data_IF_763783859007
#
_entry.id   IF_763783859007
#
_cell.length_a   1.000
_cell.length_b   1.000
_cell.length_c   1.000
_cell.angle_alpha   90.00
_cell.angle_beta   90.00
_cell.angle_gamma   90.00
#
_symmetry.space_group_name_H-M   'P 1'
#
loop_
_entity.id
_entity.type
_entity.pdbx_description
1 polymer ?
#
# COMPACT_ATOMS: atom_id res chain seq x y z
N UNK A 1 -9.56 -16.01 6.47
CA UNK A 1 -8.84 -15.16 5.57
C UNK A 1 -9.63 -14.51 4.54
N UNK A 2 -9.92 -13.16 3.99
CA UNK A 2 -10.65 -12.54 3.16
C UNK A 2 -9.90 -13.32 2.26
N UNK A 3 -10.47 -13.80 1.16
CA UNK A 3 -11.13 -13.85 -0.27
C UNK A 3 -11.96 -12.91 -0.60
N UNK A 4 -11.22 -11.89 -0.79
CA UNK A 4 -12.20 -10.71 -1.41
C UNK A 4 -11.91 -9.25 -0.54
N UNK A 5 -11.38 -8.61 -1.44
CA UNK A 5 -10.68 -7.06 -0.49
C UNK A 5 -11.50 -6.41 -0.72
N UNK A 6 -11.96 -5.39 0.35
CA UNK A 6 -13.15 -4.36 0.07
C UNK A 6 -11.69 -2.67 -0.51
N UNK A 7 -10.49 -3.19 -0.55
CA UNK A 7 -9.81 -2.04 -0.94
C UNK A 7 -10.41 -1.64 -2.77
N UNK A 8 -10.17 -1.05 -3.42
CA UNK A 8 -10.55 -0.61 -4.62
C UNK A 8 -10.24 -0.67 -5.47
N UNK A 9 -8.55 -0.97 -5.55
CA UNK A 9 -7.22 -0.96 -6.33
C UNK A 9 -7.14 -2.10 -6.31
N UNK A 10 -7.03 -3.25 -5.69
CA UNK A 10 -6.98 -4.84 -5.52
C UNK A 10 -7.88 -5.81 -4.93
N UNK A 11 -7.91 -7.11 -5.39
CA UNK A 11 -8.48 -8.10 -5.50
C UNK A 11 -8.37 -8.84 -3.90
N UNK A 12 -7.51 -9.01 -3.31
CA UNK A 12 -7.40 -10.00 -2.02
C UNK A 12 -6.26 -9.15 -1.39
N UNK A 13 -5.73 -9.63 -0.44
CA UNK A 13 -4.74 -8.92 0.76
C UNK A 13 -3.97 -10.42 1.17
N UNK A 14 -2.92 -9.85 1.34
CA UNK A 14 -1.60 -11.12 1.56
C UNK A 14 -0.89 -10.75 2.83
N UNK A 15 -0.92 -11.29 4.37
CA UNK A 15 -0.19 -10.56 5.37
C UNK A 15 1.35 -11.55 5.53
N UNK A 16 2.17 -11.60 5.39
CA UNK A 16 3.05 -12.81 5.90
C UNK A 16 3.64 -11.86 7.16
N UNK A 17 3.53 -10.81 7.62
CA UNK A 17 4.00 -9.13 8.46
C UNK A 17 2.92 -9.33 8.99
N UNK A 18 2.63 -8.70 10.49
CA UNK A 18 1.77 -7.73 11.19
C UNK A 18 2.72 -6.90 11.82
N UNK A 19 2.14 -5.48 12.26
CA UNK A 19 2.50 -4.40 12.68
C UNK A 19 3.94 -3.68 11.87
N UNK A 20 3.57 -2.73 12.86
CA UNK A 20 4.43 -1.50 12.14
C UNK A 20 4.75 -0.17 12.97
N UNK A 21 5.89 0.30 12.61
CA UNK A 21 6.09 1.63 13.53
C UNK A 21 5.49 3.13 12.31
N UNK A 22 4.59 4.33 13.25
CA UNK A 22 4.45 5.28 12.55
C UNK A 22 5.67 6.21 11.89
N UNK A 23 5.52 6.22 10.31
CA UNK A 23 6.57 7.35 10.06
C UNK A 23 6.08 8.44 9.52
N UNK A 24 5.15 8.90 9.76
CA UNK A 24 4.98 10.09 9.01
C UNK A 24 3.57 10.34 9.39
N UNK A 25 2.97 11.64 8.96
CA UNK A 25 2.02 12.38 9.77
C UNK A 25 0.71 11.06 9.10
N UNK A 26 0.55 11.07 7.85
CA UNK A 26 -0.14 9.48 7.17
C UNK A 26 -0.20 8.38 8.17
N UNK A 27 0.55 8.05 9.47
CA UNK A 27 0.32 7.16 10.11
C UNK A 27 -0.44 7.50 11.29
N UNK A 28 -1.18 8.52 11.23
CA UNK A 28 -1.87 8.77 12.57
C UNK A 28 -2.98 8.60 12.76
N UNK A 29 -4.16 8.36 11.90
CA UNK A 29 -5.34 7.71 11.63
C UNK A 29 -5.00 6.15 11.28
N UNK A 30 -4.38 5.69 11.13
CA UNK A 30 -3.86 4.18 10.65
C UNK A 30 -5.33 2.80 10.74
N UNK A 31 -5.46 3.14 9.72
CA UNK A 31 -6.63 1.69 10.32
C UNK A 31 -6.21 0.33 10.03
N UNK A 32 -4.98 0.22 9.72
CA UNK A 32 -4.55 -1.04 9.92
C UNK A 32 -4.31 -1.22 11.29
N UNK A 33 -3.85 -0.10 11.99
CA UNK A 33 -3.53 -0.01 13.45
C UNK A 33 -4.59 -0.10 14.60
N UNK A 34 -5.82 0.22 13.98
CA UNK A 34 -6.81 0.04 14.58
C UNK A 34 -7.68 -1.85 14.17
N UNK A 35 -7.73 -2.04 13.18
CA UNK A 35 -8.00 -3.69 12.86
C UNK A 35 -7.10 -4.26 13.73
N UNK A 36 -5.71 -4.01 13.65
CA UNK A 36 -4.80 -5.03 14.41
C UNK A 36 -5.29 -4.87 15.97
N UNK A 37 -5.79 -4.05 16.57
CA UNK A 37 -6.70 -4.00 18.11
C UNK A 37 -7.12 -4.92 18.07
N UNK A 38 -8.43 -5.17 17.08
CA UNK A 38 -9.63 -5.42 16.66
C UNK A 38 -9.26 -7.01 17.14
N UNK A 39 -8.24 -7.38 15.69
CA UNK A 39 -8.27 -8.72 15.45
C UNK A 39 -7.22 -9.29 16.39
N UNK A 40 -6.52 -8.71 17.33
CA UNK A 40 -5.93 -9.47 18.68
C UNK A 40 -6.89 -9.92 19.82
N UNK A 41 -8.08 -9.10 19.63
CA UNK A 41 -9.16 -9.30 21.00
C UNK A 41 -9.92 -10.62 20.38
N UNK A 42 -9.84 -10.63 19.11
CA UNK A 42 -10.53 -11.58 18.44
C UNK A 42 -9.38 -13.22 18.80
N UNK A 43 -8.63 -13.67 19.04
CA UNK A 43 -7.42 -14.17 19.49
C UNK A 43 -8.05 -15.98 19.18
N UNK A 44 -8.43 -15.78 17.88
CA UNK A 44 -8.48 -17.06 17.21
C UNK A 44 -8.04 -17.50 16.01
N UNK A 45 -7.66 -18.51 15.13
CA UNK A 45 -7.55 -18.74 13.55
C UNK A 45 -6.53 -18.23 13.10
N UNK A 46 -5.55 -17.75 13.21
CA UNK A 46 -4.76 -17.68 13.25
C UNK A 46 -4.41 -16.02 13.16
N UNK A 47 -4.73 -15.67 14.10
CA UNK A 47 -5.07 -13.59 14.71
C UNK A 47 -3.98 -13.50 15.43
N UNK A 48 -3.34 -14.46 16.25
CA UNK A 48 -2.17 -14.50 17.02
C UNK A 48 -0.59 -13.38 16.35
N UNK A 49 -0.68 -13.38 15.17
CA UNK A 49 0.19 -12.74 14.84
C UNK A 49 0.01 -11.47 15.40
N UNK A 50 -1.09 -10.75 15.14
CA UNK A 50 -1.18 -9.38 16.08
C UNK A 50 -0.73 -9.29 17.33
N UNK A 51 -0.83 -9.83 18.13
CA UNK A 51 -0.81 -10.12 19.32
C UNK A 51 0.46 -8.28 19.84
N UNK A 52 0.49 -7.31 20.20
CA UNK A 52 1.17 -6.78 20.80
C UNK A 52 1.58 -5.59 20.01
N UNK A 53 0.88 -5.68 18.57
CA UNK A 53 1.17 -5.03 17.31
C UNK A 53 0.83 -3.50 17.73
N UNK A 54 -0.27 -3.70 18.17
CA UNK A 54 -0.87 -2.04 18.15
C UNK A 54 -1.25 -2.12 20.19
N UNK A 55 -1.70 -0.69 19.92
CA UNK A 55 -1.84 -0.36 21.02
C UNK A 55 -3.03 1.16 21.14
N UNK A 56 -3.14 1.54 22.67
CA UNK A 56 -4.22 2.83 23.00
C UNK A 56 -2.69 4.20 22.98
N UNK A 57 -2.81 4.80 22.13
CA UNK A 57 -2.02 6.31 22.67
C UNK A 57 -2.31 6.55 24.05
N UNK A 58 -1.71 7.74 24.59
CA UNK A 58 -2.27 8.72 25.80
C UNK A 58 -3.94 9.23 25.67
N UNK A 59 -3.82 9.81 24.17
CA UNK A 59 -5.39 9.75 23.72
C UNK A 59 -6.19 9.37 23.53
N UNK A 60 -6.13 7.76 23.77
CA UNK A 60 -6.73 7.00 23.78
C UNK A 60 -6.95 6.69 21.90
N UNK A 61 -6.33 6.82 20.56
CA UNK A 61 -6.05 6.52 19.69
C UNK A 61 -5.52 5.61 19.17
N UNK A 62 -5.91 4.27 18.98
CA UNK A 62 -5.21 3.26 18.16
C UNK A 62 -3.91 3.18 17.09
N UNK A 63 -2.56 3.01 17.72
CA UNK A 63 -1.73 3.09 17.20
C UNK A 63 -0.40 2.07 17.29
N UNK A 64 0.30 1.96 15.92
CA UNK A 64 1.26 0.68 15.98
C UNK A 64 1.99 0.98 16.84
N UNK A 65 2.61 -0.44 18.06
CA UNK A 65 3.31 -0.13 18.86
C UNK A 65 4.73 -0.11 18.57
N UNK A 66 5.59 -0.49 17.61
CA UNK A 66 6.71 -0.62 16.87
C UNK A 66 7.09 -2.64 16.72
N UNK A 67 6.50 -3.13 17.01
CA UNK A 67 6.12 -4.55 17.02
C UNK A 67 5.82 -5.13 15.55
N UNK A 68 6.79 -6.01 15.78
CA UNK A 68 6.40 -6.92 14.00
C UNK A 68 6.96 -8.14 14.60
N UNK A 69 5.66 -8.82 13.96
CA UNK A 69 5.47 -10.26 13.99
C UNK A 69 5.22 -10.83 12.77
N UNK A 70 6.13 -11.56 12.72
CA UNK A 70 6.73 -12.98 11.17
C UNK A 70 5.23 -13.68 11.08
N UNK A 71 4.25 -13.97 9.99
CA UNK A 71 3.80 -15.19 9.81
C UNK A 71 3.94 -16.78 8.71
N UNK A 72 5.40 -17.15 9.73
CA UNK A 72 5.66 -18.28 8.99
C UNK A 72 4.19 -19.09 8.20
N UNK A 73 3.01 -19.69 8.80
CA UNK A 73 2.30 -20.19 8.39
C UNK A 73 1.30 -19.64 7.20
N UNK A 74 1.68 -18.26 7.08
CA UNK A 74 0.97 -17.08 5.99
C UNK A 74 1.82 -16.90 4.52
N UNK A 75 3.38 -17.56 4.55
CA UNK A 75 3.89 -17.15 3.79
C UNK A 75 3.73 -18.13 2.66
N UNK A 76 3.15 -18.66 2.18
CA UNK A 76 2.73 -20.32 1.27
C UNK A 76 1.58 -20.22 0.39
N UNK A 77 0.63 -18.88 1.11
CA UNK A 77 -1.11 -18.75 0.98
C UNK A 77 -1.15 -18.42 -0.42
N UNK A 78 -0.47 -17.54 -1.11
CA UNK A 78 -0.70 -17.53 -2.65
C UNK A 78 -0.79 -18.65 -3.36
N UNK A 79 0.19 -19.56 -3.07
CA UNK A 79 0.42 -20.75 -4.15
C UNK A 79 -0.60 -21.51 -3.61
N UNK A 80 -1.64 -21.63 -2.51
CA UNK A 80 -2.94 -22.54 -2.84
C UNK A 80 -3.61 -21.45 -3.65
N UNK A 81 -3.73 -20.40 -4.46
CA UNK A 81 -4.87 -19.42 -4.73
C UNK A 81 -4.65 -20.09 -6.50
N UNK A 82 -6.06 -20.77 -6.87
CA UNK A 82 -6.27 -21.02 -8.17
C UNK A 82 -6.10 -20.31 -9.38
N UNK A 83 -6.82 -19.35 -8.76
CA UNK A 83 -7.42 -18.52 -9.65
C UNK A 83 -6.00 -17.29 -9.94
N UNK A 84 -6.14 -16.52 -10.85
CA UNK A 84 -5.25 -15.29 -11.05
C UNK A 84 -5.64 -13.99 -10.47
N UNK A 85 -5.06 -12.97 -9.57
CA UNK A 85 -5.41 -12.07 -8.71
C UNK A 85 -4.85 -11.15 -8.60
N UNK A 86 -5.09 -9.81 -8.25
CA UNK A 86 -4.32 -8.39 -7.23
C UNK A 86 -4.40 -8.97 -6.20
N UNK A 87 -2.84 -8.35 -5.72
CA UNK A 87 -3.02 -9.03 -4.50
C UNK A 87 -2.14 -7.89 -3.88
N UNK A 88 -3.16 -7.49 -2.86
CA UNK A 88 -2.14 -6.07 -2.08
C UNK A 88 -1.47 -7.11 -1.06
N UNK A 89 0.12 -6.55 -1.12
CA UNK A 89 1.13 -7.42 -0.18
C UNK A 89 1.30 -6.13 1.28
N UNK A 90 0.80 -7.25 2.42
CA UNK A 90 1.10 -6.46 3.99
C UNK A 90 0.67 -4.82 4.07
N UNK A 91 -1.16 -5.54 3.56
CA UNK A 91 -2.40 -4.27 4.20
C UNK A 91 -2.18 -3.50 5.83
N UNK A 92 -1.68 -4.40 6.57
CA UNK A 92 -2.04 -4.58 7.90
C UNK A 92 -0.10 -4.53 8.67
N UNK A 93 0.48 -4.15 7.68
CA UNK A 93 2.17 -3.92 8.17
C UNK A 93 2.74 -3.16 6.95
N UNK A 94 4.44 -3.01 6.84
CA UNK A 94 5.18 -2.65 6.05
C UNK A 94 6.34 -4.05 5.56
N UNK A 95 6.58 -4.08 4.66
CA UNK A 95 7.37 -5.54 4.02
C UNK A 95 8.62 -4.90 4.08
N UNK A 96 8.91 -3.98 4.50
CA UNK A 96 10.04 -3.27 4.36
C UNK A 96 10.79 -2.83 5.87
N UNK A 97 9.82 -2.90 6.43
CA UNK A 97 10.33 -2.33 7.89
C UNK A 97 11.67 -3.07 8.43
N UNK A 98 12.63 -2.02 9.53
CA UNK A 98 13.26 -2.65 9.86
C UNK A 98 13.50 -3.86 10.39
N UNK A 99 12.85 -4.05 11.32
CA UNK A 99 12.34 -5.34 12.57
C UNK A 99 11.95 -6.87 11.50
N UNK A 100 12.28 -6.17 9.80
CA UNK A 100 11.78 -7.51 8.91
C UNK A 100 13.50 -8.42 8.51
N UNK A 101 13.50 -8.94 8.82
CA UNK A 101 15.02 -10.07 8.37
C UNK A 101 14.73 -9.30 6.78
N UNK A 102 15.74 -9.20 6.10
CA UNK A 102 16.52 -9.11 4.92
C UNK A 102 15.68 -10.66 3.63
N UNK A 103 16.57 -12.28 4.55
CA UNK A 103 16.23 -13.38 4.47
C UNK A 103 14.43 -13.40 4.03
N UNK A 104 13.75 -12.44 5.26
CA UNK A 104 12.53 -13.25 5.21
C UNK A 104 11.90 -12.28 4.25
N UNK A 105 12.03 -10.77 3.55
CA UNK A 105 11.78 -10.22 2.63
C UNK A 105 12.34 -10.82 1.14
N UNK A 106 13.54 -11.65 1.20
CA UNK A 106 13.82 -12.37 -0.02
C UNK A 106 12.75 -13.42 -0.10
N UNK A 107 12.34 -14.69 0.80
CA UNK A 107 11.03 -15.42 0.71
C UNK A 107 9.89 -15.21 0.27
N UNK A 108 9.39 -14.03 0.95
CA UNK A 108 8.09 -13.40 0.52
C UNK A 108 8.38 -13.02 -1.59
N UNK A 109 9.80 -12.53 -1.52
CA UNK A 109 9.82 -12.34 -3.26
C UNK A 109 9.96 -13.74 -3.81
N UNK A 110 10.70 -14.45 -3.36
CA UNK A 110 10.44 -16.03 -4.11
C UNK A 110 9.03 -16.55 -4.37
N UNK A 111 8.12 -16.67 -3.01
CA UNK A 111 6.76 -16.72 -3.18
C UNK A 111 5.85 -16.50 -4.16
N UNK A 112 6.05 -14.64 -4.39
CA UNK A 112 5.75 -13.84 -5.26
C UNK A 112 6.33 -14.16 -6.76
N UNK A 113 7.31 -14.54 -7.14
CA UNK A 113 8.02 -15.00 -8.48
C UNK A 113 7.36 -16.01 -8.75
N UNK A 114 6.97 -17.22 -7.80
CA UNK A 114 6.72 -18.75 -7.69
C UNK A 114 5.06 -18.76 -8.13
N UNK A 115 4.54 -17.45 -8.03
CA UNK A 115 2.98 -17.45 -8.01
C UNK A 115 2.61 -16.59 -9.56
N UNK A 116 3.41 -16.43 -10.71
CA UNK A 116 3.27 -15.73 -12.06
C UNK A 116 1.61 -15.58 -12.52
N UNK A 117 0.61 -16.28 -11.54
CA UNK A 117 -0.59 -15.79 -12.50
C UNK A 117 -1.02 -15.11 -11.47
N UNK A 118 -0.68 -14.57 -10.30
CA UNK A 118 -1.20 -13.71 -9.36
C UNK A 118 -0.10 -11.94 -9.39
N UNK A 119 -0.51 -10.57 -9.82
CA UNK A 119 0.00 -9.68 -9.55
C UNK A 119 0.07 -9.27 -8.21
N UNK A 120 1.51 -9.05 -7.47
CA UNK A 120 1.74 -8.54 -6.24
C UNK A 120 1.62 -7.24 -6.57
N UNK A 121 1.19 -6.31 -5.56
CA UNK A 121 1.24 -4.83 -4.80
C UNK A 121 1.71 -4.86 -3.43
N UNK A 122 3.40 -4.47 -3.97
CA UNK A 122 3.79 -4.26 -2.49
C UNK A 122 3.61 -2.50 -2.45
N UNK A 123 3.24 -2.26 -1.29
CA UNK A 123 3.51 -0.54 -0.75
C UNK A 123 4.14 -0.45 0.27
N UNK A 124 5.07 0.49 0.39
CA UNK A 124 6.19 0.62 1.69
C UNK A 124 5.79 2.11 1.87
N UNK A 125 6.61 2.75 3.06
CA UNK A 125 7.04 4.19 3.42
C UNK A 125 8.56 3.98 3.75
N UNK A 126 9.01 3.05 3.39
CA UNK A 126 10.42 3.07 3.82
C UNK A 126 10.98 2.54 2.10
N UNK A 127 10.79 3.70 1.31
CA UNK A 127 11.69 3.29 -0.13
C UNK A 127 12.99 3.14 -0.02
N UNK A 128 13.59 3.83 1.26
CA UNK A 128 15.58 3.77 1.59
C UNK A 128 15.86 2.34 1.73
N UNK A 129 14.93 1.55 2.44
CA UNK A 129 15.22 -0.15 2.54
C UNK A 129 15.29 -0.86 1.28
N UNK A 130 14.18 -0.46 0.60
CA UNK A 130 14.15 -1.23 -0.83
C UNK A 130 15.36 -0.94 -1.94
N UNK A 131 15.70 -0.01 -1.91
CA UNK A 131 17.09 0.53 -2.24
C UNK A 131 18.07 0.04 -1.77
N UNK A 132 18.46 -0.29 -0.55
CA UNK A 132 19.35 -1.22 0.35
C UNK A 132 19.41 -2.22 -0.52
N UNK A 133 17.88 -3.25 -0.80
CA UNK A 133 17.74 -4.55 -0.96
C UNK A 133 17.20 -5.01 -2.30
N UNK A 134 17.66 -3.78 -2.95
CA UNK A 134 16.76 -4.10 -4.19
C UNK A 134 17.62 -4.63 -5.64
N UNK A 135 19.28 -5.05 -5.42
CA UNK A 135 20.10 -5.97 -6.23
C UNK A 135 19.60 -7.39 -5.45
N UNK A 136 19.36 -7.53 -4.34
CA UNK A 136 19.57 -8.83 -3.63
C UNK A 136 18.25 -9.54 -3.60
N UNK A 137 16.97 -8.31 -4.26
CA UNK A 137 15.68 -9.10 -4.51
C UNK A 137 15.45 -9.87 -6.19
N UNK A 138 14.58 -10.79 -6.42
CA UNK A 138 14.05 -11.22 -7.43
C UNK A 138 13.10 -10.23 -7.68
N UNK A 139 13.47 -9.47 -8.90
CA UNK A 139 12.47 -8.42 -9.58
C UNK A 139 11.35 -9.12 -10.51
N UNK A 140 10.41 -10.29 -10.15
CA UNK A 140 9.39 -10.64 -11.36
C UNK A 140 8.20 -9.34 -12.06
N UNK A 141 8.24 -9.71 -13.01
CA UNK A 141 7.32 -9.49 -13.97
C UNK A 141 5.63 -9.13 -13.13
N UNK A 142 5.44 -9.93 -12.75
CA UNK A 142 4.31 -9.63 -11.71
C UNK A 142 4.04 -9.17 -10.39
N UNK A 143 5.62 -8.52 -9.93
CA UNK A 143 5.65 -8.15 -8.62
C UNK A 143 6.16 -6.41 -9.06
N UNK A 144 4.59 -5.63 -8.36
CA UNK A 144 4.88 -4.09 -8.56
C UNK A 144 5.30 -3.30 -7.00
N UNK A 145 5.96 -2.58 -7.18
CA UNK A 145 6.49 -1.60 -6.26
C UNK A 145 6.01 -0.22 -5.98
N UNK A 146 5.14 0.02 -5.10
CA UNK A 146 4.91 1.88 -4.67
C UNK A 146 5.65 2.40 -3.38
N UNK A 147 5.04 3.17 -3.37
CA UNK A 147 5.36 3.90 -1.89
C UNK A 147 4.53 5.43 -1.53
N UNK A 148 3.98 5.56 -0.46
CA UNK A 148 2.97 6.40 -0.05
C UNK A 148 3.92 7.78 -0.22
N UNK A 149 2.71 8.84 -0.33
CA UNK A 149 3.18 10.11 -0.76
C UNK A 149 2.40 10.73 0.05
N UNK A 150 1.99 11.51 1.06
CA UNK A 150 0.66 12.08 1.84
C UNK A 150 1.29 13.45 1.47
N UNK A 151 2.43 14.43 1.21
CA UNK A 151 2.65 15.56 1.18
C UNK A 151 3.74 15.96 0.23
N UNK A 152 4.02 17.20 -0.42
CA UNK A 152 4.81 17.25 -1.12
C UNK A 152 6.54 17.03 -0.44
N UNK A 153 6.02 17.20 0.84
CA UNK A 153 7.65 16.54 1.96
C UNK A 153 8.16 15.62 1.72
N UNK A 154 7.39 14.35 1.30
CA UNK A 154 7.71 13.16 0.80
C UNK A 154 8.21 12.70 -0.41
N UNK A 155 8.28 13.95 -1.05
CA UNK A 155 8.96 13.53 -2.49
C UNK A 155 10.09 12.67 -2.63
N UNK A 156 10.94 12.41 -1.32
CA UNK A 156 12.11 12.01 -1.66
C UNK A 156 11.94 10.64 -1.62
N UNK A 157 10.73 10.24 -1.37
CA UNK A 157 10.40 8.58 -1.39
C UNK A 157 10.05 8.38 -2.54
N UNK A 158 9.68 9.47 -4.00
CA UNK A 158 9.24 9.01 -5.22
C UNK A 158 10.64 9.22 -6.05
N UNK A 159 11.53 9.56 -5.42
CA UNK A 159 12.90 9.64 -5.90
C UNK A 159 13.66 8.49 -5.80
N UNK A 160 13.54 7.97 -4.20
CA UNK A 160 14.37 6.28 -3.72
C UNK A 160 13.43 5.36 -4.80
N UNK A 161 11.96 6.02 -4.91
CA UNK A 161 11.44 4.35 -5.69
C UNK A 161 12.08 4.58 -7.52
N UNK A 162 12.08 5.66 -7.61
CA UNK A 162 12.72 5.81 -9.14
C UNK A 162 13.98 4.70 -9.34
N UNK A 163 14.95 5.03 -8.28
CA UNK A 163 16.41 3.67 -8.38
C UNK A 163 15.91 2.22 -8.30
N UNK A 164 14.98 1.96 -8.14
CA UNK A 164 14.41 0.63 -8.19
C UNK A 164 14.01 0.21 -9.90
N UNK A 165 14.73 0.21 -10.66
CA UNK A 165 14.52 -0.15 -12.03
C UNK A 165 14.03 -1.24 -12.63
N UNK A 166 14.90 -2.42 -11.65
CA UNK A 166 14.24 -3.73 -11.73
C UNK A 166 12.45 -3.84 -11.99
N UNK A 167 12.06 -3.36 -11.22
CA UNK A 167 10.51 -3.34 -11.04
C UNK A 167 9.55 -2.89 -12.65
N UNK A 168 8.87 -4.09 -12.79
CA UNK A 168 8.38 -3.97 -13.27
C UNK A 168 7.01 -3.20 -13.66
N UNK A 169 6.25 -2.65 -12.76
CA UNK A 169 5.65 -1.08 -12.07
C UNK A 169 6.04 -0.79 -11.05
N UNK A 170 6.37 0.39 -11.08
CA UNK A 170 6.28 1.47 -9.54
C UNK A 170 5.13 2.29 -9.73
N UNK A 171 4.42 2.63 -8.54
CA UNK A 171 3.38 3.32 -8.11
C UNK A 171 3.26 3.83 -7.24
N UNK A 172 2.65 5.19 -6.83
CA UNK A 172 2.28 5.83 -5.74
C UNK A 172 1.30 5.91 -5.65
N UNK A 173 0.77 5.71 -3.84
CA UNK A 173 -0.22 5.65 -3.02
C UNK A 173 -0.28 7.23 -1.96
N UNK A 174 -0.98 8.23 -2.97
CA UNK A 174 -1.14 9.43 -1.96
C UNK A 174 -2.22 9.13 -1.94
N UNK A 175 -2.20 8.64 -0.18
CA UNK A 175 -2.87 7.99 0.53
C UNK A 175 -2.43 8.15 2.28
N UNK A 176 -2.86 8.70 2.84
CA UNK A 176 -4.14 9.60 3.02
C UNK A 176 -3.27 11.09 1.97
N UNK A 177 -3.98 11.62 0.70
CA UNK A 177 -3.73 13.24 0.99
C UNK A 177 -4.31 14.15 1.97
N UNK A 178 -2.34 14.46 2.25
CA UNK A 178 -2.99 15.77 3.44
C UNK A 178 -2.14 17.13 3.00
N UNK A 179 -2.12 17.16 1.57
CA UNK A 179 -1.51 18.55 1.24
C UNK A 179 -1.33 18.19 -0.30
N UNK A 180 -1.58 19.50 -1.28
CA UNK A 180 -0.82 19.72 -2.42
C UNK A 180 0.44 19.03 -3.12
N UNK A 181 -0.12 18.01 -3.83
CA UNK A 181 1.06 17.66 -4.55
C UNK A 181 2.02 18.44 -6.34
N UNK A 182 1.98 19.69 -6.41
CA UNK A 182 1.88 20.56 -7.19
C UNK A 182 3.57 20.11 -8.32
N UNK A 183 4.21 19.32 -7.89
CA UNK A 183 5.28 19.31 -8.67
C UNK A 183 5.55 17.81 -8.42
N UNK A 184 4.67 16.79 -8.20
CA UNK A 184 4.66 15.25 -7.93
C UNK A 184 6.01 14.91 -9.01
N UNK A 185 7.04 13.93 -8.27
CA UNK A 185 7.92 13.74 -9.75
C UNK A 185 7.18 12.37 -10.37
N UNK A 186 6.46 12.27 -11.69
CA UNK A 186 6.52 11.37 -12.18
C UNK A 186 7.26 10.45 -13.82
N UNK A 187 8.39 10.88 -13.59
CA UNK A 187 9.15 10.47 -14.41
C UNK A 187 9.74 8.91 -13.90
N UNK A 188 8.95 7.84 -14.83
CA UNK A 188 9.77 6.47 -14.38
C UNK A 188 8.33 6.18 -13.22
N UNK A 189 7.56 6.60 -13.43
CA UNK A 189 5.94 6.13 -12.33
C UNK A 189 5.30 5.71 -13.09
N UNK A 190 4.44 4.28 -12.93
CA UNK A 190 3.88 3.90 -14.20
C UNK A 190 2.18 3.66 -13.41
N UNK A 191 2.39 4.51 -12.56
CA UNK A 191 0.45 4.31 -11.56
C UNK A 191 0.51 5.45 -10.74
N UNK A 192 -0.86 6.01 -10.37
CA UNK A 192 -1.04 7.10 -9.14
C UNK A 192 -2.48 6.58 -8.58
N UNK A 193 -2.28 6.37 -7.34
CA UNK A 193 -3.85 6.00 -6.53
C UNK A 193 -3.69 7.19 -5.51
N UNK A 194 -4.95 8.18 -5.94
CA UNK A 194 -5.24 9.09 -4.70
C UNK A 194 -6.56 8.92 -4.06
N UNK A 195 -5.90 8.60 -2.91
CA UNK A 195 -7.42 8.99 -1.71
C UNK A 195 -7.21 9.27 -0.48
N UNK A 196 -8.33 9.91 -0.09
CA UNK A 196 -8.48 10.75 1.55
C UNK A 196 -8.59 9.55 2.71
N UNK A 197 -8.36 10.20 3.72
CA UNK A 197 -8.39 9.30 5.00
C UNK A 197 -9.34 9.04 5.70
N UNK A 198 -9.51 7.63 6.15
CA UNK A 198 -10.64 7.43 6.07
C UNK A 198 -10.88 6.75 7.80
N UNK A 199 -12.48 6.78 8.18
CA UNK A 199 -12.61 6.65 9.59
C UNK A 199 -12.63 7.55 10.75
N UNK A 200 -12.54 7.44 12.05
CA UNK A 200 -13.24 8.77 13.18
C UNK A 200 -11.57 9.36 12.85
N UNK A 201 -11.75 10.82 13.17
CA UNK A 201 -10.69 11.62 12.95
C UNK A 201 -10.21 11.66 11.31
N UNK A 202 -10.63 11.87 10.69
CA UNK A 202 -10.58 11.66 9.24
C UNK A 202 -10.30 13.30 8.72
N UNK A 203 -8.45 13.41 8.41
CA UNK A 203 -8.48 14.71 7.83
C UNK A 203 -9.07 15.32 6.35
N UNK A 204 -9.49 16.11 6.29
CA UNK A 204 -10.01 16.59 4.93
C UNK A 204 -9.29 16.86 3.87
N UNK A 205 -9.68 16.50 2.74
CA UNK A 205 -9.05 16.32 1.26
C UNK A 205 -9.60 17.13 0.47
N UNK A 206 -8.89 18.08 -0.27
CA UNK A 206 -9.11 18.84 -0.83
C UNK A 206 -9.37 19.00 -2.46
N UNK A 207 -10.88 18.98 -3.03
CA UNK A 207 -10.44 18.84 -4.51
C UNK A 207 -9.59 19.15 -5.66
N UNK A 208 -9.04 20.30 -5.14
CA UNK A 208 -7.81 20.87 -5.65
C UNK A 208 -6.84 20.17 -5.72
N UNK A 209 -6.37 19.51 -4.55
CA UNK A 209 -5.38 18.73 -5.06
C UNK A 209 -5.31 17.44 -5.29
N UNK A 210 -6.71 17.17 -5.51
CA UNK A 210 -6.78 15.94 -6.21
C UNK A 210 -6.37 15.97 -7.96
N UNK A 211 -7.51 17.38 -8.03
CA UNK A 211 -7.42 17.53 -9.90
C UNK A 211 -6.12 18.17 -10.04
N UNK A 212 -5.58 18.38 -9.35
CA UNK A 212 -4.25 19.08 -9.60
C UNK A 212 -2.59 17.46 -10.11
N UNK A 213 -2.76 16.70 -9.13
CA UNK A 213 -2.08 15.35 -9.26
C UNK A 213 -2.98 14.62 -10.72
N UNK A 214 -4.25 14.52 -10.53
CA UNK A 214 -4.68 14.19 -12.32
C UNK A 214 -4.21 14.61 -13.31
N UNK A 215 -4.28 16.28 -13.41
CA UNK A 215 -4.08 16.51 -14.47
C UNK A 215 -2.42 16.55 -15.18
N UNK A 216 -1.60 16.31 -13.54
CA UNK A 216 -0.43 16.23 -13.70
C UNK A 216 0.19 14.89 -14.00
N UNK A 217 -0.77 13.64 -14.62
CA UNK A 217 -0.88 12.45 -14.69
C UNK A 217 -1.18 12.01 -16.06
N UNK A 218 -2.29 13.24 -16.01
CA UNK A 218 -2.72 12.95 -17.51
C UNK A 218 -1.69 13.73 -18.24
N UNK A 219 -0.87 14.83 -18.29
CA UNK A 219 -0.14 15.44 -18.99
C UNK A 219 1.51 14.77 -19.30
N UNK A 220 1.44 13.28 -18.63
CA UNK A 220 2.21 12.56 -18.57
C UNK A 220 2.30 10.83 -18.96
N UNK A 221 0.99 10.93 -19.12
CA UNK A 221 0.03 9.75 -19.84
C UNK A 221 0.47 8.47 -18.69
N UNK A 222 0.40 8.99 -17.43
CA UNK A 222 0.58 8.49 -16.34
C UNK A 222 -0.88 8.04 -15.97
N UNK A 223 -1.29 6.28 -15.58
CA UNK A 223 -2.91 5.69 -15.39
C UNK A 223 -2.97 6.61 -13.99
N UNK A 224 -3.76 6.83 -13.65
CA UNK A 224 -4.83 7.59 -12.59
C UNK A 224 -6.28 6.86 -12.02
N UNK A 225 -5.97 6.48 -10.66
CA UNK A 225 -6.80 5.74 -9.49
C UNK A 225 -7.17 7.15 -8.51
N UNK A 226 -8.52 6.88 -8.42
CA UNK A 226 -9.24 7.77 -7.49
C UNK A 226 -10.18 6.98 -6.70
N UNK A 227 -9.66 7.14 -5.40
CA UNK A 227 -10.21 5.58 -4.83
C UNK A 227 -11.54 5.90 -3.80
N UNK A 228 -11.13 6.97 -3.46
CA UNK A 228 -12.50 8.05 -2.21
C UNK A 228 -12.33 9.73 -1.85
N UNK A 229 -12.87 9.88 -1.77
CA UNK A 229 -12.90 11.35 -1.00
C UNK A 229 -12.55 11.18 0.70
N UNK A 230 -12.54 9.96 1.25
CA UNK A 230 -12.55 9.67 2.87
C UNK A 230 -13.56 10.16 3.75
N UNK A 231 -12.97 10.39 4.79
CA UNK A 231 -14.41 10.96 5.58
C UNK A 231 -14.44 10.03 6.35
N UNK A 232 -15.27 10.28 7.69
CA UNK A 232 -15.68 9.38 8.88
C UNK A 232 -15.99 8.23 8.23
N UNK A 233 -17.15 8.16 7.39
CA UNK A 233 -18.00 7.60 6.29
C UNK A 233 -17.42 7.52 5.28
N UNK A 234 -16.24 6.55 4.48
CA UNK A 234 -16.10 6.60 3.59
C UNK A 234 -16.74 6.27 1.82
N UNK A 235 -17.97 5.42 2.33
CA UNK A 235 -19.04 5.01 1.67
C UNK A 235 -19.66 6.06 1.25
N UNK A 236 -20.51 7.33 2.28
CA UNK A 236 -21.00 8.03 1.93
C UNK A 236 -19.91 9.44 1.02
N UNK A 237 -19.00 9.56 1.16
CA UNK A 237 -18.27 10.31 0.67
C UNK A 237 -17.62 10.21 -0.69
N UNK A 238 -18.09 8.89 -1.31
CA UNK A 238 -18.03 8.53 -2.39
C UNK A 238 -16.64 8.75 -3.32
N UNK A 239 -16.77 8.82 -5.00
CA UNK A 239 -15.39 7.49 -5.21
C UNK A 239 -15.29 9.01 -6.88
N UNK A 240 -16.52 9.48 -6.72
CA UNK A 240 -16.55 10.24 -8.02
C UNK A 240 -15.84 11.39 -7.96
N UNK A 241 -15.17 12.11 -9.15
CA UNK A 241 -14.24 13.00 -9.10
C UNK A 241 -14.98 13.86 -10.88
N UNK A 242 -15.36 15.36 -11.03
CA UNK A 242 -15.68 15.66 -11.81
C UNK A 242 -17.07 14.71 -12.76
N UNK A 243 -17.89 14.27 -11.71
CA UNK A 243 -18.73 13.10 -12.07
C UNK A 243 -18.61 12.07 -12.69
N UNK A 244 -17.48 11.55 -12.36
CA UNK A 244 -16.89 10.44 -13.16
C UNK A 244 -15.93 9.48 -12.20
N UNK A 245 -16.09 7.96 -12.22
CA UNK A 245 -15.01 7.14 -11.58
C UNK A 245 -14.16 7.24 -12.22
N UNK A 246 -12.60 6.82 -12.05
CA UNK A 246 -11.03 7.54 -12.22
C UNK A 246 -10.92 6.01 -11.81
N UNK A 247 -10.60 4.71 -12.99
CA UNK A 247 -9.90 3.92 -12.81
C UNK A 247 -9.13 2.91 -13.95
N UNK A 248 -8.09 4.33 -13.61
CA UNK A 248 -6.33 4.01 -14.29
C UNK A 248 -5.94 3.22 -13.78
N UNK A 249 -5.53 2.40 -14.57
CA UNK A 249 -4.50 1.12 -13.97
C UNK A 249 -3.60 0.82 -15.09
N UNK A 250 -1.91 0.03 -15.02
CA UNK A 250 -1.04 0.18 -15.49
C UNK A 250 -1.74 -1.39 -16.59
N UNK A 251 -1.07 -1.26 -17.51
CA UNK A 251 -1.50 -2.26 -18.78
C UNK A 251 -0.62 -3.36 -18.05
N UNK A 252 -1.29 -4.92 -17.61
CA UNK A 252 -0.92 -6.33 -17.74
C UNK A 252 0.00 -6.60 -18.65
N UNK A 253 1.58 -7.49 -18.79
CA UNK A 253 2.50 -7.24 -19.88
C UNK A 253 1.66 -8.74 -20.66
N UNK A 254 0.54 -8.99 -20.52
CA UNK A 254 -0.53 -10.17 -21.30
C UNK A 254 -1.32 -8.89 -22.79
N UNK A 255 -1.82 -8.13 -22.33
CA UNK A 255 -2.09 -7.03 -23.37
C UNK A 255 -0.65 -6.08 -24.29
N UNK A 256 -0.21 -6.33 -24.04
CA UNK A 256 1.07 -6.13 -25.24
C UNK A 256 1.47 -6.87 -26.61
N UNK A 257 0.44 -8.02 -26.43
CA UNK A 257 0.68 -8.55 -28.11
C UNK A 257 -0.68 -8.27 -28.60
#
# INVERSE_FOLDING_TARGET
MAVGSSIEWTQATWNPVAGCTPVSPGCLNCYAARMALRLERMGTGGLGKYAGTAKRSRSGRPVFSGRVNLDEGALDLPRRWRLGRIVFVNSMSDLFHDAVPASFIQRVFDVMGGCPQHTFQVLTKRPERVVELKDELDWHPNVWIGTSVESAAYYERVRLLQRVRRASVRFLSCEPLLGALPRLPLAGVDWVIVGGESGPGARPMEPAWVHGIKERCESRGVPFFFKQWGGVNKKAAGRELAGQEWDGMPKHGKDQR
#
